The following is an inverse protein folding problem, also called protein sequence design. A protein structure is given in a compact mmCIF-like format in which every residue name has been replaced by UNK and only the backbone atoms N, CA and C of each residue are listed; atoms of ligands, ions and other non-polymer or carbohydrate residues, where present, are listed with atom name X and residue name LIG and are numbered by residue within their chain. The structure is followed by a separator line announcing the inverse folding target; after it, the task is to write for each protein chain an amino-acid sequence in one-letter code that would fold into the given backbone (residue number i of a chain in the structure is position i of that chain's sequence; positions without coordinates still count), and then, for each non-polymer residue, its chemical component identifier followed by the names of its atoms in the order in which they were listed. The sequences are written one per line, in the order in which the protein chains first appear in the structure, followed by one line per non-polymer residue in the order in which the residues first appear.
data_IF_436108097506
#
_entry.id   IF_436108097506
#
_cell.length_a   1.000
_cell.length_b   1.000
_cell.length_c   1.000
_cell.angle_alpha   90.00
_cell.angle_beta   90.00
_cell.angle_gamma   90.00
#
_symmetry.space_group_name_H-M   'P 1'
#
loop_
_entity.id
_entity.type
_entity.pdbx_description
1 polymer ?
#
# COMPACT_ATOMS: atom_id res chain seq x y z
N UNK A 1 -33.34 -1.45 0.40
CA UNK A 1 -33.64 0.04 0.22
C UNK A 1 -32.69 0.79 -0.84
N UNK A 2 -33.03 1.02 -1.90
CA UNK A 2 -31.86 1.75 -2.74
C UNK A 2 -31.60 3.83 -2.35
N UNK A 3 -31.16 3.57 -1.36
CA UNK A 3 -30.50 5.32 -1.70
C UNK A 3 -30.27 5.67 -2.67
N UNK A 4 -30.74 6.48 -3.15
CA UNK A 4 -30.98 7.23 -4.74
C UNK A 4 -29.43 7.53 -5.07
N UNK A 5 -28.70 6.64 -5.77
CA UNK A 5 -27.18 7.00 -6.04
C UNK A 5 -26.98 7.14 -7.09
N UNK A 6 -26.47 9.27 -7.01
CA UNK A 6 -26.02 9.96 -8.29
C UNK A 6 -25.03 8.93 -8.64
N UNK A 7 -24.99 8.46 -10.06
CA UNK A 7 -23.60 8.18 -10.72
C UNK A 7 -22.59 9.16 -10.53
N UNK A 8 -21.38 8.81 -9.93
CA UNK A 8 -20.48 9.92 -9.67
C UNK A 8 -19.77 10.16 -11.13
N UNK A 9 -20.30 11.02 -11.70
CA UNK A 9 -19.95 11.53 -13.01
C UNK A 9 -18.10 11.73 -13.45
N UNK A 10 -17.46 11.90 -12.66
CA UNK A 10 -16.06 12.08 -12.13
C UNK A 10 -15.11 10.94 -12.81
N UNK A 11 -16.02 9.65 -12.61
CA UNK A 11 -15.01 8.42 -12.79
C UNK A 11 -15.21 8.30 -14.52
N UNK A 12 -16.46 8.50 -14.88
CA UNK A 12 -16.50 8.13 -16.29
C UNK A 12 -15.16 8.47 -16.78
N UNK A 13 -14.70 7.43 -18.02
CA UNK A 13 -13.30 7.21 -19.18
C UNK A 13 -13.94 8.70 -20.11
N UNK A 14 -12.98 9.07 -20.24
CA UNK A 14 -12.82 10.59 -21.23
C UNK A 14 -13.86 9.88 -22.45
N UNK A 15 -14.86 10.97 -23.17
CA UNK A 15 -15.05 9.98 -24.31
C UNK A 15 -13.83 10.50 -25.33
N UNK A 16 -14.35 9.58 -26.45
CA UNK A 16 -13.63 9.58 -27.93
C UNK A 16 -12.94 10.82 -28.12
N UNK A 17 -13.84 11.48 -28.16
CA UNK A 17 -13.67 13.11 -28.37
C UNK A 17 -12.28 14.22 -28.22
N UNK A 18 -11.97 13.58 -26.81
CA UNK A 18 -10.93 13.86 -26.65
C UNK A 18 -9.39 12.99 -26.25
N UNK A 19 -8.59 13.58 -27.50
CA UNK A 19 -7.72 12.35 -27.95
C UNK A 19 -6.36 12.74 -26.84
N UNK A 20 -5.36 11.74 -26.53
CA UNK A 20 -4.09 11.56 -26.14
C UNK A 20 -3.44 12.36 -26.80
N UNK A 21 -2.28 13.36 -26.78
CA UNK A 21 -1.76 14.07 -27.00
C UNK A 21 -0.44 13.70 -27.02
N UNK A 22 0.14 13.87 -27.97
CA UNK A 22 1.72 13.26 -28.22
C UNK A 22 2.32 14.65 -29.32
N UNK A 23 3.57 14.92 -28.49
CA UNK A 23 4.20 16.18 -29.46
C UNK A 23 5.32 15.29 -30.68
N UNK A 24 5.80 14.44 -30.23
CA UNK A 24 6.43 13.31 -31.03
C UNK A 24 5.72 12.63 -32.27
N UNK A 25 4.15 11.73 -31.83
CA UNK A 25 3.40 11.58 -33.48
C UNK A 25 3.28 12.94 -34.01
N UNK A 26 2.78 13.81 -33.31
CA UNK A 26 2.52 14.98 -34.46
C UNK A 26 3.13 15.35 -35.49
N UNK A 27 4.51 15.75 -34.43
CA UNK A 27 6.01 16.01 -35.40
C UNK A 27 6.28 14.86 -36.60
N UNK A 28 6.00 13.58 -36.03
CA UNK A 28 6.12 12.88 -37.24
C UNK A 28 4.90 12.57 -38.16
N UNK A 29 3.86 13.28 -37.78
CA UNK A 29 2.94 12.73 -39.03
C UNK A 29 3.05 14.34 -40.03
N UNK A 30 3.66 15.57 -39.34
CA UNK A 30 3.95 16.51 -39.84
C UNK A 30 4.95 16.56 -40.92
N UNK A 31 6.06 15.72 -40.82
CA UNK A 31 7.32 15.32 -41.26
C UNK A 31 6.99 14.66 -42.44
N UNK A 32 6.08 13.46 -42.74
CA UNK A 32 5.56 12.69 -43.53
C UNK A 32 4.71 13.53 -44.33
N UNK A 33 3.68 14.38 -44.11
CA UNK A 33 2.94 14.87 -44.89
C UNK A 33 3.70 16.38 -45.72
N UNK A 34 4.98 16.60 -45.54
CA UNK A 34 6.08 17.43 -45.77
C UNK A 34 6.99 16.34 -46.93
N UNK A 35 7.47 15.30 -46.80
CA UNK A 35 7.82 14.58 -47.67
C UNK A 35 6.90 13.97 -48.70
N UNK A 36 6.04 13.71 -48.41
CA UNK A 36 5.13 13.97 -49.43
C UNK A 36 4.89 14.53 -50.43
N UNK A 37 4.67 15.99 -50.02
CA UNK A 37 4.17 17.39 -50.81
C UNK A 37 5.24 17.96 -51.62
N UNK A 38 6.85 17.19 -51.18
CA UNK A 38 7.98 18.08 -51.75
C UNK A 38 9.27 17.06 -50.99
N UNK A 39 9.16 15.70 -52.37
CA UNK A 39 10.30 14.93 -52.00
C UNK A 39 11.45 15.35 -52.26
N UNK A 40 11.52 16.31 -52.82
CA UNK A 40 12.93 17.07 -53.28
C UNK A 40 13.81 17.45 -52.05
N UNK A 41 12.77 17.53 -51.12
CA UNK A 41 13.63 18.14 -49.78
C UNK A 41 14.55 17.04 -48.95
N UNK A 42 14.23 15.95 -48.78
CA UNK A 42 14.23 14.79 -48.50
C UNK A 42 14.16 14.74 -46.89
N UNK A 43 13.23 15.35 -46.08
CA UNK A 43 12.35 15.83 -44.22
C UNK A 43 13.38 14.61 -44.20
N UNK A 44 13.32 13.20 -44.25
CA UNK A 44 13.77 12.01 -43.47
C UNK A 44 14.99 11.87 -42.91
N UNK A 45 15.74 12.90 -43.46
CA UNK A 45 17.48 12.80 -43.67
C UNK A 45 17.35 14.48 -42.71
N UNK A 46 16.79 15.34 -42.85
CA UNK A 46 17.13 16.19 -42.23
C UNK A 46 17.75 16.26 -40.83
N UNK A 47 18.54 17.36 -40.44
CA UNK A 47 19.42 17.20 -39.40
C UNK A 47 18.65 18.28 -38.46
N UNK A 48 18.65 17.95 -36.82
CA UNK A 48 17.47 18.94 -35.91
C UNK A 48 17.92 20.06 -35.92
N UNK A 49 19.14 20.56 -36.29
CA UNK A 49 19.77 22.20 -36.08
C UNK A 49 19.13 22.61 -37.90
N UNK A 50 18.55 21.79 -38.97
CA UNK A 50 18.39 22.55 -39.99
C UNK A 50 17.11 23.29 -40.34
N UNK A 51 16.85 24.69 -40.94
CA UNK A 51 15.55 25.18 -40.01
C UNK A 51 14.44 24.85 -41.10
N UNK A 52 14.27 24.42 -41.72
CA UNK A 52 13.17 23.44 -41.68
C UNK A 52 12.32 22.37 -40.88
N UNK A 53 13.22 21.76 -39.98
CA UNK A 53 12.93 20.72 -38.58
C UNK A 53 12.54 21.67 -37.90
N UNK A 54 13.25 22.68 -37.85
CA UNK A 54 12.66 23.82 -36.19
C UNK A 54 11.13 24.61 -36.83
N UNK A 55 11.04 25.03 -38.34
CA UNK A 55 9.53 25.23 -38.24
C UNK A 55 8.70 24.47 -38.46
N UNK A 56 8.91 22.69 -38.63
CA UNK A 56 8.55 21.74 -37.97
C UNK A 56 7.65 21.51 -37.03
N UNK A 57 9.37 21.39 -36.11
CA UNK A 57 8.94 21.76 -34.76
C UNK A 57 7.80 22.64 -33.90
N UNK A 58 7.88 23.92 -34.72
CA UNK A 58 6.45 25.12 -34.64
C UNK A 58 5.56 24.91 -34.57
N UNK A 59 5.38 24.12 -36.11
CA UNK A 59 3.86 23.59 -36.59
C UNK A 59 3.38 22.64 -35.70
N UNK A 60 4.32 21.41 -35.22
CA UNK A 60 3.81 20.33 -34.38
C UNK A 60 3.12 20.91 -33.08
N UNK A 61 3.61 21.96 -32.69
CA UNK A 61 3.52 22.58 -31.42
C UNK A 61 2.52 23.63 -31.63
N UNK A 62 2.31 24.07 -32.51
CA UNK A 62 0.83 24.90 -32.65
C UNK A 62 0.10 24.36 -32.64
N UNK A 63 -0.10 22.43 -33.52
CA UNK A 63 -1.32 21.91 -33.42
C UNK A 63 -1.64 21.19 -32.53
N UNK A 64 -0.38 20.75 -31.25
CA UNK A 64 -1.11 20.53 -30.50
C UNK A 64 -1.54 21.65 -29.40
N UNK A 65 -1.29 22.51 -29.57
CA UNK A 65 -1.58 23.71 -28.78
C UNK A 65 -3.31 23.65 -29.07
N UNK A 66 -3.41 23.52 -30.73
CA UNK A 66 -4.84 24.10 -31.00
C UNK A 66 -5.69 22.80 -31.07
N UNK A 67 -5.07 20.98 -30.98
CA UNK A 67 -5.85 20.01 -30.45
C UNK A 67 -6.34 19.71 -28.92
N UNK A 68 -4.81 20.39 -27.66
CA UNK A 68 -5.36 20.95 -26.36
C UNK A 68 -6.57 21.70 -25.98
N UNK A 69 -7.12 22.91 -27.04
CA UNK A 69 -7.82 23.49 -26.92
C UNK A 69 -9.50 22.79 -27.21
N UNK A 70 -9.01 22.41 -28.06
CA UNK A 70 -10.36 21.54 -28.31
C UNK A 70 -10.91 20.76 -27.59
N UNK A 71 -9.89 19.61 -27.26
CA UNK A 71 -9.92 18.51 -26.11
C UNK A 71 -10.82 19.82 -24.65
N UNK A 72 -9.99 20.91 -24.30
CA UNK A 72 -10.38 21.52 -23.26
C UNK A 72 -12.00 22.08 -23.32
N UNK A 73 -12.24 22.60 -24.93
CA UNK A 73 -13.55 23.14 -25.32
C UNK A 73 -14.71 22.01 -25.11
N UNK A 74 -14.03 20.34 -25.43
CA UNK A 74 -15.18 19.23 -25.68
C UNK A 74 -15.08 18.93 -24.18
N UNK A 75 -14.17 19.16 -23.34
CA UNK A 75 -14.44 18.68 -21.18
C UNK A 75 -15.36 20.08 -21.08
N UNK A 76 -15.12 20.71 -21.36
CA UNK A 76 -16.39 22.12 -21.11
C UNK A 76 -18.08 22.23 -21.24
N UNK A 77 -17.95 21.58 -22.45
CA UNK A 77 -19.65 21.29 -22.80
C UNK A 77 -20.17 19.72 -22.22
N UNK A 78 -19.58 19.23 -21.22
CA UNK A 78 -19.66 17.85 -20.94
C UNK A 78 -19.62 17.98 -18.91
N UNK A 79 -20.49 17.72 -18.84
CA UNK A 79 -21.83 18.00 -17.62
C UNK A 79 -20.41 17.13 -16.46
N UNK A 80 -19.78 16.05 -16.50
CA UNK A 80 -18.94 15.14 -15.56
C UNK A 80 -17.53 16.25 -15.21
N UNK A 81 -17.13 16.93 -16.88
CA UNK A 81 -15.72 17.65 -16.68
C UNK A 81 -15.99 19.50 -16.69
N UNK A 82 -17.11 19.62 -17.09
CA UNK A 82 -17.25 21.52 -17.37
C UNK A 82 -17.29 21.63 -15.75
N UNK A 83 -16.54 23.11 -15.90
CA UNK A 83 -16.17 23.88 -14.72
C UNK A 83 -16.85 25.31 -15.29
N UNK A 84 -16.95 25.98 -13.75
CA UNK A 84 -17.21 27.61 -13.59
C UNK A 84 -18.28 28.23 -14.40
N UNK A 85 -17.93 29.00 -15.58
CA UNK A 85 -19.46 29.12 -16.31
C UNK A 85 -19.76 28.38 -17.37
N UNK A 86 -18.90 27.65 -17.66
CA UNK A 86 -19.51 26.46 -18.55
C UNK A 86 -20.40 25.36 -17.74
N UNK A 87 -20.21 25.29 -16.31
CA UNK A 87 -20.66 24.61 -15.73
C UNK A 87 -22.05 25.07 -15.60
N UNK A 88 -22.11 26.33 -15.23
CA UNK A 88 -23.42 27.31 -14.72
C UNK A 88 -24.58 27.27 -16.56
N UNK A 89 -23.83 27.79 -17.15
CA UNK A 89 -24.36 27.34 -18.53
C UNK A 89 -25.29 26.47 -18.73
N UNK A 90 -24.20 25.09 -18.44
CA UNK A 90 -25.06 23.73 -18.48
C UNK A 90 -26.06 23.25 -17.64
N UNK A 91 -25.84 23.44 -16.27
CA UNK A 91 -27.01 23.71 -15.20
C UNK A 91 -28.21 24.06 -15.31
N UNK A 92 -28.21 26.22 -16.48
CA UNK A 92 -28.99 26.60 -16.54
C UNK A 92 -30.43 25.88 -17.78
N UNK A 93 -29.57 25.21 -18.28
CA UNK A 93 -30.63 24.15 -19.64
C UNK A 93 -31.60 23.43 -18.80
N UNK A 94 -31.37 23.06 -17.45
CA UNK A 94 -32.20 22.23 -16.56
C UNK A 94 -33.15 23.01 -15.28
N UNK A 95 -32.86 24.77 -15.88
CA UNK A 95 -33.61 25.49 -14.29
C UNK A 95 -32.52 25.27 -12.91
N UNK A 96 -31.34 25.27 -13.53
CA UNK A 96 -30.81 25.41 -12.02
C UNK A 96 -29.72 26.37 -12.05
N UNK A 97 -29.38 26.98 -11.47
CA UNK A 97 -28.76 28.19 -10.98
C UNK A 97 -27.77 27.88 -9.68
N UNK A 98 -26.17 28.40 -9.69
CA UNK A 98 -25.42 28.30 -8.74
C UNK A 98 -26.30 29.18 -7.62
N UNK A 99 -26.10 28.66 -6.48
CA UNK A 99 -26.41 29.42 -5.09
C UNK A 99 -25.28 30.07 -4.66
N UNK A 100 -25.31 31.42 -4.19
CA UNK A 100 -25.03 32.05 -3.30
C UNK A 100 -24.88 31.68 -2.02
N UNK A 101 -23.72 31.81 -0.99
CA UNK A 101 -23.72 30.60 0.09
C UNK A 101 -23.44 31.91 1.43
N UNK A 102 -23.29 33.15 1.41
CA UNK A 102 -23.42 33.94 2.22
C UNK A 102 -24.21 35.31 2.09
N UNK A 103 -25.55 35.19 1.12
CA UNK A 103 -26.66 35.70 1.02
C UNK A 103 -26.87 37.14 2.35
N UNK A 104 -27.01 36.87 3.17
CA UNK A 104 -27.17 37.96 4.08
C UNK A 104 -25.80 39.06 4.15
N UNK A 105 -24.97 38.13 4.12
CA UNK A 105 -23.73 39.36 3.74
C UNK A 105 -23.51 39.96 2.62
N UNK A 106 -24.18 39.54 1.57
CA UNK A 106 -24.29 39.63 -0.15
C UNK A 106 -24.83 41.57 0.32
N UNK A 107 -25.90 41.00 0.93
CA UNK A 107 -27.24 42.41 1.05
C UNK A 107 -26.48 43.55 1.86
N UNK A 108 -25.46 42.67 2.86
CA UNK A 108 -24.90 43.70 3.73
C UNK A 108 -23.74 44.55 2.59
N UNK A 109 -23.77 44.40 1.67
CA UNK A 109 -22.44 44.72 0.85
C UNK A 109 -21.45 43.52 0.49
N UNK A 110 -21.39 42.92 0.71
CA UNK A 110 -20.44 41.85 1.23
C UNK A 110 -19.46 41.35 -0.78
N UNK A 111 -18.62 40.51 -0.94
CA UNK A 111 -18.98 39.85 -1.98
C UNK A 111 -19.34 38.84 -2.16
N UNK A 112 -19.82 37.98 -3.22
CA UNK A 112 -20.59 36.81 -3.16
C UNK A 112 -19.69 35.74 -3.07
N UNK A 113 -19.81 34.37 -2.26
CA UNK A 113 -19.12 33.50 -1.94
C UNK A 113 -20.14 32.50 -2.39
N UNK A 114 -19.96 31.71 -3.41
CA UNK A 114 -20.47 30.79 -4.55
C UNK A 114 -20.37 29.59 -3.96
N UNK A 115 -21.73 28.05 -4.12
CA UNK A 115 -20.94 26.62 -4.14
C UNK A 115 -20.13 26.35 -4.94
N UNK A 116 -19.29 25.09 -4.44
CA UNK A 116 -18.38 24.65 -5.74
C UNK A 116 -18.69 23.62 -6.89
N UNK A 117 -18.10 23.95 -7.58
CA UNK A 117 -19.14 22.70 -8.87
C UNK A 117 -19.15 21.72 -8.88
N UNK A 118 -18.61 21.06 -7.58
CA UNK A 118 -19.25 19.23 -7.06
C UNK A 118 -20.58 19.69 -7.19
N UNK A 119 -20.66 20.20 -6.13
CA UNK A 119 -22.38 20.91 -5.70
C UNK A 119 -23.59 20.73 -6.38
N UNK A 120 -22.75 21.65 -7.73
CA UNK A 120 -23.76 22.36 -8.87
C UNK A 120 -24.13 21.03 -9.41
N UNK A 121 -23.09 20.39 -9.99
CA UNK A 121 -22.65 19.08 -10.75
C UNK A 121 -23.92 18.45 -10.08
N UNK A 122 -24.17 18.12 -8.85
CA UNK A 122 -24.73 17.14 -8.86
C UNK A 122 -26.14 17.68 -8.39
N UNK A 123 -26.53 18.70 -8.01
CA UNK A 123 -27.68 19.13 -8.77
C UNK A 123 -28.44 19.33 -9.82
N UNK A 124 -27.19 19.58 -10.63
CA UNK A 124 -28.00 19.61 -12.02
C UNK A 124 -27.90 18.23 -12.41
N UNK A 125 -27.52 17.40 -12.36
CA UNK A 125 -27.93 15.66 -12.71
C UNK A 125 -28.89 15.44 -11.64
N UNK A 126 -29.48 15.83 -10.63
CA UNK A 126 -30.63 15.46 -9.96
C UNK A 126 -31.53 16.37 -10.38
N UNK A 127 -31.27 17.05 -10.73
CA UNK A 127 -32.45 18.25 -11.45
C UNK A 127 -33.54 17.43 -12.57
N UNK A 128 -33.41 16.66 -13.01
CA UNK A 128 -34.15 15.74 -14.21
C UNK A 128 -35.61 14.88 -12.99
N UNK A 129 -34.69 14.71 -12.02
CA UNK A 129 -36.29 13.99 -10.77
C UNK A 129 -37.07 14.93 -10.79
N UNK A 130 -36.89 16.62 -10.00
CA UNK A 130 -37.61 17.33 -9.99
C UNK A 130 -38.68 17.54 -11.25
N UNK A 131 -38.69 17.29 -11.94
CA UNK A 131 -39.74 17.25 -13.41
C UNK A 131 -40.80 16.09 -13.18
N UNK A 132 -40.48 14.97 -12.02
CA UNK A 132 -41.54 13.90 -11.77
C UNK A 132 -42.52 14.85 -10.78
N UNK A 133 -43.83 14.73 -11.69
CA UNK A 133 -45.17 14.83 -10.66
C UNK A 133 -45.23 14.35 -9.57
N UNK A 134 -45.13 12.48 -9.67
CA UNK A 134 -45.65 11.40 -8.81
C UNK A 134 -44.89 11.16 -7.43
N UNK A 135 -43.71 12.22 -7.22
CA UNK A 135 -43.76 12.28 -5.53
C UNK A 135 -42.48 10.95 -5.49
N UNK A 136 -41.61 10.65 -6.58
CA UNK A 136 -40.49 10.18 -6.42
C UNK A 136 -39.70 10.19 -5.26
N UNK A 137 -38.76 9.43 -4.88
CA UNK A 137 -37.17 10.26 -4.02
C UNK A 137 -36.81 10.67 -4.00
N UNK A 138 -36.65 10.61 -5.71
CA UNK A 138 -35.00 11.49 -6.20
C UNK A 138 -35.88 13.25 -6.72
N UNK A 139 -37.03 13.10 -6.80
CA UNK A 139 -37.82 14.53 -6.77
C UNK A 139 -37.68 15.43 -5.26
N UNK A 140 -38.64 14.54 -4.38
CA UNK A 140 -38.25 15.10 -2.76
C UNK A 140 -36.69 15.65 -2.29
N UNK A 141 -35.25 14.45 -3.12
CA UNK A 141 -34.11 14.94 -2.87
C UNK A 141 -33.86 16.32 -3.36
N UNK A 142 -34.24 16.73 -4.94
CA UNK A 142 -34.18 17.49 -5.71
C UNK A 142 -34.22 18.88 -4.89
N UNK A 143 -35.83 19.27 -4.51
CA UNK A 143 -36.69 20.37 -4.08
C UNK A 143 -36.02 20.52 -2.47
N UNK A 144 -35.99 19.66 -1.94
CA UNK A 144 -34.91 19.68 -0.46
C UNK A 144 -33.42 20.30 -0.69
N UNK A 145 -32.82 19.65 -1.52
CA UNK A 145 -31.48 20.19 -1.59
C UNK A 145 -31.82 21.32 -2.49
N UNK A 146 -32.52 21.31 -2.86
CA UNK A 146 -32.58 22.97 -3.51
C UNK A 146 -33.04 24.15 -3.02
N UNK A 147 -33.53 23.75 -1.93
CA UNK A 147 -34.25 25.03 -1.14
C UNK A 147 -33.33 25.73 -0.53
N UNK A 148 -31.74 25.86 0.28
CA UNK A 148 -31.00 26.38 0.84
C UNK A 148 -29.46 26.06 0.71
N UNK A 149 -28.59 27.12 0.50
CA UNK A 149 -27.43 26.68 0.37
C UNK A 149 -26.51 26.17 1.18
N UNK A 150 -27.49 26.08 2.87
CA UNK A 150 -26.80 25.69 4.41
C UNK A 150 -27.03 24.18 4.11
N UNK A 151 -27.42 23.56 3.31
CA UNK A 151 -27.39 21.82 3.45
C UNK A 151 -26.68 21.62 2.30
N UNK A 152 -26.33 20.41 3.57
CA UNK A 152 -25.22 19.63 2.98
C UNK A 152 -25.50 18.53 2.60
N UNK A 153 -26.19 17.85 3.00
CA UNK A 153 -26.92 16.59 2.39
C UNK A 153 -28.81 16.03 2.70
N UNK A 154 -29.08 15.46 2.03
CA UNK A 154 -30.65 15.07 2.47
C UNK A 154 -31.05 13.38 1.72
N UNK A 155 -31.67 12.69 3.41
CA UNK A 155 -32.01 11.68 2.70
C UNK A 155 -34.03 11.99 2.42
N UNK A 156 -34.27 11.12 2.02
CA UNK A 156 -35.66 10.96 1.70
C UNK A 156 -36.34 9.00 1.76
N UNK A 157 -37.11 9.10 2.88
CA UNK A 157 -37.59 7.54 2.87
C UNK A 157 -38.60 7.39 3.09
N UNK A 158 -39.91 6.31 3.21
CA UNK A 158 -41.04 6.23 3.51
C UNK A 158 -41.49 4.82 4.12
N UNK A 159 -41.40 4.84 5.93
CA UNK A 159 -42.01 3.60 5.98
C UNK A 159 -43.54 3.11 5.93
N UNK A 160 -44.21 4.13 6.17
CA UNK A 160 -45.62 3.67 6.05
C UNK A 160 -46.30 4.67 4.39
N UNK A 161 -47.15 3.87 3.90
CA UNK A 161 -47.50 4.22 3.06
C UNK A 161 -48.27 6.06 2.91
N UNK A 162 -47.92 6.69 2.20
CA UNK A 162 -48.51 8.01 1.96
C UNK A 162 -47.62 8.99 3.25
N UNK A 163 -46.72 8.67 3.37
CA UNK A 163 -45.98 9.38 4.45
C UNK A 163 -44.49 9.52 4.02
N UNK A 164 -44.13 10.76 3.89
CA UNK A 164 -42.78 11.09 3.31
C UNK A 164 -41.65 11.49 4.18
N UNK A 165 -41.08 10.82 5.13
CA UNK A 165 -39.94 11.52 5.66
C UNK A 165 -38.55 11.91 5.09
N UNK A 166 -38.36 13.10 5.44
CA UNK A 166 -37.12 14.01 4.54
C UNK A 166 -36.24 14.60 5.89
N UNK A 167 -34.85 13.72 6.01
CA UNK A 167 -33.57 14.19 7.08
C UNK A 167 -32.33 15.31 6.19
N UNK A 168 -32.72 16.04 6.99
CA UNK A 168 -31.94 17.22 6.62
C UNK A 168 -30.53 17.30 7.35
N UNK A 169 -28.73 17.39 6.48
CA UNK A 169 -28.21 17.81 7.66
C UNK A 169 -27.66 19.28 6.45
N UNK A 170 -27.39 19.57 8.21
CA UNK A 170 -26.81 21.29 7.97
C UNK A 170 -24.94 21.32 7.62
N UNK A 171 -25.05 22.62 6.52
CA UNK A 171 -23.57 22.66 6.38
C UNK A 171 -22.50 23.05 7.90
N UNK A 172 -23.71 23.67 8.81
CA UNK A 172 -23.55 24.65 9.79
C UNK A 172 -23.12 23.44 11.26
N UNK A 173 -21.86 24.05 12.07
CA UNK A 173 -21.83 23.50 13.29
C UNK A 173 -21.84 21.76 13.11
N UNK A 174 -22.11 20.85 13.75
CA UNK A 174 -22.23 19.38 13.73
C UNK A 174 -22.74 18.93 12.87
N UNK A 175 -23.43 19.86 12.13
CA UNK A 175 -24.65 19.21 10.97
C UNK A 175 -26.49 19.35 11.43
N UNK A 176 -26.26 19.52 12.56
CA UNK A 176 -27.90 20.00 13.04
C UNK A 176 -28.28 20.64 12.50
N UNK A 177 -29.72 20.67 11.71
CA UNK A 177 -30.64 21.67 11.04
C UNK A 177 -31.63 22.17 12.28
N UNK A 178 -31.23 23.98 11.45
CA UNK A 178 -31.87 25.02 12.58
C UNK A 178 -33.74 24.59 11.94
N UNK A 179 -34.37 25.02 13.18
CA UNK A 179 -35.29 24.87 12.64
C UNK A 179 -36.14 26.03 11.70
N UNK A 180 -35.44 27.63 11.10
CA UNK A 180 -35.62 27.95 10.11
C UNK A 180 -35.19 27.32 8.46
N UNK A 181 -33.80 26.92 9.12
CA UNK A 181 -33.98 25.59 8.00
C UNK A 181 -34.87 24.49 7.75
N UNK A 182 -35.26 23.79 8.90
CA UNK A 182 -36.62 23.08 8.27
C UNK A 182 -37.48 23.61 7.54
N UNK A 183 -37.86 24.68 8.16
CA UNK A 183 -39.34 25.29 8.02
C UNK A 183 -38.99 26.15 6.38
N UNK A 184 -37.53 26.24 5.92
CA UNK A 184 -37.60 26.65 4.62
C UNK A 184 -37.45 25.43 3.88
N UNK A 185 -36.89 24.27 3.89
CA UNK A 185 -37.38 23.24 3.26
C UNK A 185 -38.76 22.55 3.52
N UNK A 186 -39.26 22.69 4.25
CA UNK A 186 -41.03 21.91 4.56
C UNK A 186 -41.64 22.82 3.09
N UNK A 187 -41.31 24.24 3.06
CA UNK A 187 -42.35 25.11 2.51
C UNK A 187 -42.04 24.75 0.77
N UNK A 188 -41.08 24.52 0.79
CA UNK A 188 -40.31 24.28 -0.93
C UNK A 188 -40.86 22.57 -1.41
N UNK A 189 -40.79 21.56 0.00
CA UNK A 189 -41.41 20.40 -0.62
C UNK A 189 -42.72 19.96 -0.42
N UNK A 190 -43.51 20.98 0.64
CA UNK A 190 -44.96 21.26 0.10
C UNK A 190 -45.63 22.01 -0.50
N UNK A 191 -45.10 22.51 -1.43
CA UNK A 191 -45.69 23.69 -2.79
C UNK A 191 -46.74 22.44 -3.66
N UNK A 192 -47.35 23.68 -3.51
CA UNK A 192 -48.89 22.69 -4.32
C UNK A 192 -48.69 22.27 -5.75
N UNK A 193 -47.32 22.65 -6.85
CA UNK A 193 -46.74 21.95 -7.71
C UNK A 193 -46.19 21.02 -7.52
N UNK A 194 -44.99 20.88 -6.60
CA UNK A 194 -43.93 19.71 -5.74
C UNK A 194 -44.90 18.57 -5.53
N UNK A 195 -45.80 18.55 -4.28
CA UNK A 195 -46.39 17.40 -3.80
C UNK A 195 -46.98 16.77 -3.85
N UNK A 196 -47.30 15.50 -4.11
CA UNK A 196 -48.21 14.97 -4.71
C UNK A 196 -49.24 14.96 -3.86
N UNK A 197 -50.49 14.96 -4.24
CA UNK A 197 -51.75 14.91 -3.61
C UNK A 197 -51.58 14.23 -2.04
N UNK A 198 -51.49 12.97 -2.42
CA UNK A 198 -51.35 12.14 -0.62
C UNK A 198 -50.64 12.26 0.02
N UNK A 199 -49.72 12.87 -0.35
CA UNK A 199 -48.21 12.71 0.68
C UNK A 199 -48.53 13.60 1.62
N UNK A 200 -48.19 12.95 2.98
CA UNK A 200 -47.51 13.70 3.99
C UNK A 200 -46.40 13.53 4.27
N UNK A 201 -45.91 15.16 3.98
CA UNK A 201 -44.45 15.35 4.16
C UNK A 201 -44.07 15.78 5.55
N UNK A 202 -42.83 14.72 6.25
CA UNK A 202 -42.58 15.33 7.21
C UNK A 202 -41.00 16.02 7.02
N UNK A 203 -40.22 16.96 7.45
CA UNK A 203 -38.99 17.38 7.46
C UNK A 203 -38.34 17.89 8.83
N UNK A 204 -37.50 16.48 8.85
CA UNK A 204 -36.37 16.55 10.60
C UNK A 204 -35.20 16.86 10.32
N UNK A 205 -34.35 16.89 11.28
CA UNK A 205 -32.80 17.16 11.71
C UNK A 205 -32.66 15.89 11.27
N UNK A 206 -30.97 15.64 11.09
CA UNK A 206 -30.19 14.10 11.32
C UNK A 206 -29.95 14.32 12.50
N UNK A 207 -30.35 13.00 13.07
CA UNK A 207 -29.75 12.94 14.19
C UNK A 207 -28.14 12.55 14.09
N UNK A 208 -27.60 13.02 15.57
CA UNK A 208 -26.06 12.85 15.23
C UNK A 208 -25.62 12.17 16.45
N UNK A 209 -24.83 11.54 15.60
CA UNK A 209 -23.98 9.75 16.45
C UNK A 209 -22.33 10.27 16.89
N UNK A 210 -22.38 10.89 17.92
CA UNK A 210 -20.81 11.42 18.33
C UNK A 210 -19.91 9.96 18.45
N UNK A 211 -18.57 10.18 17.82
CA UNK A 211 -17.78 9.44 17.90
C UNK A 211 -16.38 9.57 18.19
N UNK A 212 -15.17 9.13 18.44
CA UNK A 212 -14.28 8.83 18.66
C UNK A 212 -13.21 8.52 18.51
N UNK A 213 -12.05 9.47 17.20
CA UNK A 213 -10.89 8.73 16.88
C UNK A 213 -9.88 8.77 17.84
N UNK A 214 -9.28 7.51 18.34
CA UNK A 214 -7.73 7.22 19.47
C UNK A 214 -7.49 6.24 18.48
N UNK A 215 -5.83 6.74 17.88
CA UNK A 215 -5.15 6.17 17.27
C UNK A 215 -3.67 6.25 17.64
N UNK A 216 -3.11 5.33 17.48
CA UNK A 216 -1.46 5.11 17.66
C UNK A 216 -0.78 4.47 16.90
N UNK A 217 0.22 5.37 15.41
CA UNK A 217 0.58 5.30 14.65
C UNK A 217 2.61 4.02 15.29
N UNK A 218 2.89 2.93 14.56
CA UNK A 218 4.19 2.74 14.25
C UNK A 218 4.40 3.17 13.00
N UNK A 219 5.74 3.62 13.33
CA UNK A 219 6.54 4.54 11.77
C UNK A 219 7.99 3.88 11.34
N UNK A 220 7.92 3.36 10.29
CA UNK A 220 9.29 3.03 9.53
C UNK A 220 10.59 3.93 10.48
N UNK A 221 11.93 3.13 10.63
CA UNK A 221 12.82 3.95 11.29
C UNK A 221 13.15 5.22 9.92
N UNK A 222 13.64 6.55 10.31
CA UNK A 222 13.96 7.38 9.21
C UNK A 222 13.89 9.16 10.06
N UNK A 223 14.20 9.96 9.07
CA UNK A 223 13.96 11.60 10.03
C UNK A 223 12.11 11.75 9.06
N UNK A 224 11.58 12.11 9.85
CA UNK A 224 10.04 12.90 10.04
C UNK A 224 9.04 12.29 10.18
N UNK A 225 9.18 11.58 11.26
CA UNK A 225 7.63 10.99 12.31
C UNK A 225 7.09 11.71 12.21
N UNK A 226 6.98 13.41 12.77
CA UNK A 226 6.47 14.35 12.69
C UNK A 226 5.35 14.67 11.34
N UNK A 227 6.23 14.82 10.36
CA UNK A 227 5.65 15.10 8.85
C UNK A 227 4.97 13.76 8.61
N UNK A 228 5.45 12.65 8.84
CA UNK A 228 4.34 11.55 8.42
C UNK A 228 2.76 11.28 9.65
N UNK A 229 2.91 11.63 10.35
CA UNK A 229 2.19 11.46 11.52
C UNK A 229 0.53 12.86 11.39
N UNK A 230 1.20 14.28 10.63
CA UNK A 230 1.11 15.33 10.34
C UNK A 230 -0.08 14.84 8.91
N UNK A 231 0.65 14.56 7.79
CA UNK A 231 0.05 14.07 6.79
C UNK A 231 -1.58 12.77 7.33
N UNK A 232 -0.74 11.45 7.93
CA UNK A 232 -2.02 11.06 8.92
C UNK A 232 -3.04 11.61 9.48
N UNK A 233 -3.06 12.72 9.79
CA UNK A 233 -3.72 13.37 10.74
C UNK A 233 -4.97 13.77 9.57
N UNK A 234 -4.54 14.90 8.48
CA UNK A 234 -4.78 15.36 7.37
C UNK A 234 -5.72 14.52 6.33
N UNK A 235 -5.26 13.50 6.39
CA UNK A 235 -5.57 12.24 5.57
C UNK A 235 -6.76 12.05 6.53
N UNK A 236 -7.24 11.74 7.90
CA UNK A 236 -8.28 11.19 8.45
C UNK A 236 -8.80 11.99 8.58
N UNK A 237 -9.18 13.17 8.85
CA UNK A 237 -9.89 14.55 8.73
C UNK A 237 -10.65 14.90 7.15
N UNK A 238 -9.63 14.56 6.36
CA UNK A 238 -10.23 14.44 4.84
C UNK A 238 -11.61 13.34 4.32
N UNK A 239 -11.02 12.39 5.63
CA UNK A 239 -11.95 11.07 5.56
C UNK A 239 -13.02 11.30 6.28
N UNK A 240 -13.25 11.64 7.50
CA UNK A 240 -13.97 12.25 8.15
C UNK A 240 -14.79 13.04 7.24
N UNK A 241 -14.60 14.07 6.93
CA UNK A 241 -15.58 15.44 5.99
C UNK A 241 -16.10 14.51 4.95
N UNK A 242 -15.61 13.46 3.79
CA UNK A 242 -16.41 12.94 3.24
C UNK A 242 -17.21 12.08 3.74
N UNK A 243 -17.06 11.75 4.79
CA UNK A 243 -17.97 10.54 5.20
C UNK A 243 -19.47 11.07 6.21
N UNK A 244 -18.68 12.73 6.71
CA UNK A 244 -19.65 13.38 7.43
C UNK A 244 -20.84 13.46 6.21
N UNK A 245 -21.71 12.20 5.88
CA UNK A 245 -23.02 12.15 5.02
C UNK A 245 -24.36 11.36 5.88
N UNK A 246 -25.43 11.36 5.55
CA UNK A 246 -26.52 10.74 6.23
C UNK A 246 -26.26 9.32 5.96
N UNK A 247 -26.37 8.14 6.88
CA UNK A 247 -26.47 6.85 6.25
C UNK A 247 -25.28 6.17 6.05
N UNK A 248 -23.85 7.07 5.97
CA UNK A 248 -23.04 6.78 6.00
C UNK A 248 -22.14 5.79 6.96
N UNK A 249 -22.01 4.74 6.82
CA UNK A 249 -20.99 3.98 8.21
C UNK A 249 -19.96 4.47 8.11
N UNK A 250 -19.41 4.52 9.30
CA UNK A 250 -17.57 4.74 9.44
C UNK A 250 -16.83 3.20 10.30
N UNK A 251 -16.16 2.66 9.18
CA UNK A 251 -15.85 1.52 9.38
C UNK A 251 -14.35 1.79 10.04
N UNK A 252 -13.94 0.76 10.75
CA UNK A 252 -12.34 0.93 11.48
C UNK A 252 -11.61 0.38 9.89
N UNK A 253 -11.81 -0.49 8.92
CA UNK A 253 -10.92 -0.59 7.86
C UNK A 253 -10.88 0.82 7.05
N UNK A 254 -12.12 2.02 6.53
CA UNK A 254 -11.74 2.98 6.11
C UNK A 254 -10.72 4.20 6.76
N UNK A 255 -10.89 4.19 8.00
CA UNK A 255 -10.30 4.85 9.51
C UNK A 255 -8.43 4.32 9.33
N UNK A 256 -8.74 3.35 9.02
CA UNK A 256 -7.10 2.69 9.02
C UNK A 256 -6.58 2.66 7.67
N UNK A 257 -7.12 2.62 7.18
CA UNK A 257 -6.63 2.70 5.56
C UNK A 257 -6.43 4.21 5.28
N UNK A 258 -7.59 5.24 5.97
CA UNK A 258 -6.82 6.88 5.73
C UNK A 258 -6.12 7.17 6.93
N UNK A 259 -5.62 6.45 7.88
CA UNK A 259 -4.14 6.35 8.69
C UNK A 259 -3.13 5.84 7.95
N UNK A 260 -3.60 4.67 7.30
CA UNK A 260 -1.95 4.60 6.33
C UNK A 260 -1.38 5.01 5.57
N UNK A 261 -0.69 6.24 5.92
CA UNK A 261 0.14 6.72 4.88
C UNK A 261 1.68 6.51 4.67
N UNK A 262 2.33 7.18 3.68
CA UNK A 262 3.75 6.64 3.26
C UNK A 262 4.38 6.83 4.65
N UNK A 263 5.34 5.63 4.76
CA UNK A 263 6.35 6.23 5.98
C UNK A 263 5.55 5.73 7.30
N UNK A 264 4.01 5.11 7.57
CA UNK A 264 3.21 4.56 8.45
C UNK A 264 4.26 2.66 8.23
N UNK A 265 4.06 1.81 9.11
CA UNK A 265 4.52 0.40 9.61
C UNK A 265 2.90 0.08 9.85
N UNK A 266 2.55 0.54 10.96
CA UNK A 266 1.16 -0.32 11.33
C UNK A 266 0.98 0.93 12.03
N UNK A 267 -1.04 1.10 11.93
CA UNK A 267 -1.71 1.41 12.80
C UNK A 267 -2.71 0.77 13.74
N UNK A 268 -2.49 1.45 14.95
CA UNK A 268 -3.45 0.85 15.69
C UNK A 268 -4.80 1.97 16.43
N UNK A 269 -5.85 1.25 15.97
CA UNK A 269 -6.99 1.92 16.28
C UNK A 269 -7.37 1.39 17.36
N UNK A 270 -7.24 2.59 18.75
CA UNK A 270 -7.95 2.13 20.06
C UNK A 270 -9.56 2.08 19.61
N UNK A 271 -9.69 3.75 19.46
CA UNK A 271 -11.53 4.00 19.13
C UNK A 271 -11.56 4.29 17.90
N UNK A 272 -12.54 3.91 16.81
CA UNK A 272 -14.02 2.95 17.90
C UNK A 272 -13.72 1.84 17.62
N UNK A 273 -13.90 0.82 19.13
CA UNK A 273 -13.48 -0.79 18.99
C UNK A 273 -14.42 -1.38 17.55
N UNK A 274 -15.22 -0.73 16.87
CA UNK A 274 -16.24 -1.29 15.97
C UNK A 274 -16.39 -0.66 15.30
N UNK A 275 -16.81 -1.19 13.76
CA UNK A 275 -17.77 0.21 13.23
C UNK A 275 -18.62 0.64 13.50
N UNK A 276 -18.62 2.13 13.50
CA UNK A 276 -20.26 2.90 13.75
C UNK A 276 -21.01 2.29 12.36
N UNK A 277 -22.03 1.80 12.95
CA UNK A 277 -22.94 2.22 12.02
C UNK A 277 -24.20 2.86 12.34
N UNK A 278 -24.89 3.45 10.92
CA UNK A 278 -25.21 4.76 10.94
C UNK A 278 -27.12 4.52 10.24
N UNK A 279 -27.93 4.67 11.12
CA UNK A 279 -29.14 5.35 10.50
C UNK A 279 -29.34 6.01 9.26
N UNK A 280 -30.13 5.70 7.89
CA UNK A 280 -30.33 6.44 7.20
C UNK A 280 -31.19 8.13 7.43
N UNK A 281 -31.29 8.36 8.42
CA UNK A 281 -31.68 9.47 9.04
C UNK A 281 -30.38 10.14 10.14
N UNK A 282 -29.25 9.24 10.07
CA UNK A 282 -28.41 9.84 11.19
C UNK A 282 -27.48 9.93 10.38
N UNK A 283 -26.01 10.89 11.09
CA UNK A 283 -24.83 10.96 11.07
C UNK A 283 -23.84 11.04 11.61
N UNK A 284 -22.65 10.41 11.21
CA UNK A 284 -21.66 10.25 12.37
C UNK A 284 -20.67 11.37 12.49
N UNK A 285 -20.64 12.10 13.76
CA UNK A 285 -19.86 13.27 13.87
C UNK A 285 -18.37 12.80 14.85
N UNK A 286 -17.45 13.00 13.93
CA UNK A 286 -16.08 12.33 14.71
C UNK A 286 -15.10 13.73 15.41
N UNK A 287 -14.40 12.76 16.55
CA UNK A 287 -13.53 13.85 17.17
C UNK A 287 -12.28 12.92 17.22
N UNK A 288 -10.90 13.72 16.91
CA UNK A 288 -9.81 12.54 17.30
C UNK A 288 -9.27 13.07 18.64
N UNK A 289 -9.42 12.01 19.35
CA UNK A 289 -8.87 12.00 20.93
C UNK A 289 -7.10 12.62 20.85
N UNK A 290 -7.08 13.87 21.46
CA UNK A 290 -6.02 14.66 21.74
C UNK A 290 -5.62 14.62 20.43
N UNK A 291 -4.43 14.10 19.89
CA UNK A 291 -3.57 13.78 18.80
C UNK A 291 -3.13 12.22 18.41
N UNK A 292 -2.85 12.22 17.04
CA UNK A 292 -2.58 11.00 17.20
C UNK A 292 -1.05 10.93 17.26
N UNK A 293 -1.21 9.99 18.36
CA UNK A 293 0.08 9.35 19.01
C UNK A 293 0.98 8.10 17.49
N UNK A 294 1.93 8.51 17.96
CA UNK A 294 3.20 7.65 17.47
C UNK A 294 4.74 7.47 17.92
N UNK A 295 5.05 6.18 17.30
CA UNK A 295 5.96 5.63 17.73
C UNK A 295 6.80 5.20 16.67
N UNK A 296 8.71 5.06 16.64
CA UNK A 296 9.43 4.36 15.84
C UNK A 296 9.45 3.00 16.07
N UNK A 297 9.16 2.47 15.20
CA UNK A 297 9.32 1.11 14.86
C UNK A 297 10.94 0.54 15.82
N UNK A 298 11.43 -0.36 16.71
CA UNK A 298 12.67 -0.03 17.05
C UNK A 298 13.53 -1.41 16.18
N UNK A 299 14.40 -0.17 15.82
CA UNK A 299 15.38 -0.63 15.18
C UNK A 299 15.91 -2.10 15.90
N UNK A 300 15.84 -3.14 16.11
CA UNK A 300 16.29 -3.96 17.19
C UNK A 300 18.23 -4.15 16.88
N UNK A 301 18.69 -2.98 17.49
CA UNK A 301 19.90 -3.60 17.61
C UNK A 301 19.65 -3.95 19.44
N UNK A 302 20.27 -4.90 19.30
CA UNK A 302 20.43 -5.85 20.74
C UNK A 302 21.31 -5.26 21.45
N UNK A 303 21.38 -4.73 22.69
CA UNK A 303 22.10 -3.69 23.79
C UNK A 303 22.63 -5.06 24.40
N UNK A 304 22.46 -6.06 24.48
CA UNK A 304 23.68 -7.23 25.03
C UNK A 304 23.44 -8.35 23.82
N UNK A 305 24.82 -8.54 23.46
CA UNK A 305 24.94 -9.72 23.47
C UNK A 305 25.10 -10.74 24.30
N UNK A 306 24.50 -12.06 24.48
CA UNK A 306 24.76 -13.16 25.16
C UNK A 306 26.17 -13.78 24.44
N UNK A 307 26.88 -13.77 26.04
CA UNK A 307 28.32 -14.26 25.93
C UNK A 307 28.67 -15.63 25.98
N UNK A 308 28.60 -15.53 24.25
CA UNK A 308 28.22 -17.46 23.90
C UNK A 308 30.03 -18.15 23.78
N UNK A 309 30.68 -17.68 23.17
CA UNK A 309 32.17 -18.17 23.57
C UNK A 309 33.29 -17.27 23.96
N UNK A 310 33.78 -17.77 25.21
CA UNK A 310 35.47 -16.99 25.66
C UNK A 310 35.99 -17.93 25.03
N UNK A 311 37.12 -17.28 24.76
CA UNK A 311 38.62 -17.52 24.15
C UNK A 311 39.88 -16.83 24.99
N UNK A 312 40.87 -17.92 25.65
CA UNK A 312 41.75 -17.46 26.38
C UNK A 312 43.15 -17.68 25.74
N UNK A 313 43.49 -16.98 24.96
CA UNK A 313 44.73 -16.40 24.04
C UNK A 313 45.93 -17.04 24.49
N UNK A 314 46.13 -16.98 25.84
CA UNK A 314 47.23 -17.21 26.46
C UNK A 314 47.54 -18.83 27.14
N UNK A 315 46.26 -19.42 27.02
CA UNK A 315 46.24 -20.58 27.09
C UNK A 315 46.17 -21.31 25.91
N UNK A 316 45.47 -20.79 25.41
CA UNK A 316 44.44 -21.99 23.70
C UNK A 316 43.33 -22.60 24.56
N UNK A 317 42.74 -22.53 25.52
CA UNK A 317 41.45 -22.94 26.16
C UNK A 317 39.93 -21.70 25.26
N UNK A 318 39.19 -22.45 25.04
CA UNK A 318 38.04 -21.82 24.62
C UNK A 318 37.10 -22.40 25.63
N UNK A 319 35.96 -21.63 25.87
CA UNK A 319 34.79 -21.83 27.10
C UNK A 319 33.79 -21.93 26.04
N UNK A 320 32.72 -22.65 25.66
CA UNK A 320 31.27 -22.12 25.64
C UNK A 320 30.57 -22.35 26.85
N UNK A 321 29.94 -20.99 27.29
CA UNK A 321 29.21 -20.88 28.07
C UNK A 321 27.20 -21.13 27.30
N UNK A 322 26.99 -20.55 26.44
CA UNK A 322 25.58 -20.31 26.27
C UNK A 322 25.35 -19.68 25.29
N UNK A 323 24.77 -20.02 24.04
CA UNK A 323 24.70 -19.42 22.57
C UNK A 323 23.49 -18.73 22.58
N UNK A 324 22.53 -18.94 23.32
CA UNK A 324 21.30 -18.23 23.41
C UNK A 324 20.96 -18.33 24.21
N UNK A 325 20.03 -16.69 24.76
CA UNK A 325 18.77 -16.63 25.72
C UNK A 325 18.43 -17.45 26.17
N UNK A 326 18.08 -17.43 27.66
CA UNK A 326 17.35 -18.23 28.72
C UNK A 326 15.96 -18.22 27.80
N UNK A 327 15.15 -16.84 27.99
CA UNK A 327 13.79 -16.80 27.03
C UNK A 327 13.52 -17.47 25.71
N UNK A 328 14.81 -17.99 24.62
CA UNK A 328 14.04 -18.45 23.34
C UNK A 328 15.06 -20.08 23.62
N UNK A 329 15.46 -20.47 24.68
CA UNK A 329 15.89 -22.25 24.86
C UNK A 329 14.55 -23.12 24.60
N UNK A 330 13.97 -23.25 24.24
CA UNK A 330 12.91 -24.68 24.86
C UNK A 330 12.87 -25.70 23.25
N UNK A 331 13.91 -25.15 22.38
CA UNK A 331 13.87 -25.95 20.71
C UNK A 331 15.34 -26.16 20.78
N UNK A 332 16.46 -26.12 21.73
CA UNK A 332 17.65 -26.37 21.76
C UNK A 332 17.82 -28.18 22.05
N UNK A 333 18.48 -28.93 21.43
CA UNK A 333 18.93 -30.29 21.98
C UNK A 333 20.50 -30.19 22.40
N UNK A 334 21.09 -29.59 21.64
CA UNK A 334 22.88 -29.71 22.04
C UNK A 334 23.45 -28.40 21.54
N UNK A 335 24.84 -28.22 21.46
CA UNK A 335 25.65 -27.14 21.06
C UNK A 335 26.87 -27.98 20.32
N UNK A 336 27.47 -27.38 18.96
CA UNK A 336 27.91 -27.89 18.45
C UNK A 336 29.22 -26.78 18.17
N UNK A 337 30.81 -27.16 17.79
CA UNK A 337 31.80 -26.05 17.70
C UNK A 337 32.29 -26.17 16.26
N UNK A 338 32.22 -25.62 15.43
CA UNK A 338 33.22 -25.88 13.84
C UNK A 338 34.39 -24.34 13.76
N UNK A 339 35.36 -25.12 13.15
CA UNK A 339 36.33 -24.07 12.50
C UNK A 339 35.22 -23.11 11.57
N UNK A 340 35.41 -21.62 11.58
CA UNK A 340 35.07 -21.07 10.94
C UNK A 340 35.90 -20.30 9.80
N UNK A 341 35.88 -19.93 8.52
CA UNK A 341 36.59 -19.17 7.69
C UNK A 341 36.60 -17.79 7.40
N UNK A 342 35.31 -17.26 8.11
CA UNK A 342 34.87 -15.83 9.01
C UNK A 342 34.26 -16.05 9.86
N UNK A 343 33.26 -15.10 10.23
CA UNK A 343 32.14 -14.79 11.42
C UNK A 343 31.40 -15.65 11.14
N UNK A 344 30.62 -15.96 9.71
CA UNK A 344 29.59 -16.49 9.05
C UNK A 344 29.39 -17.54 9.13
N UNK A 345 30.65 -18.17 8.14
CA UNK A 345 31.14 -19.64 7.57
C UNK A 345 32.03 -20.49 8.10
N UNK A 346 31.12 -22.03 8.29
CA UNK A 346 32.02 -22.99 8.55
C UNK A 346 33.27 -23.40 7.98
N UNK A 347 34.24 -24.00 8.38
CA UNK A 347 35.08 -24.31 7.27
C UNK A 347 35.07 -26.19 7.43
N UNK A 348 35.71 -26.46 6.49
CA UNK A 348 35.30 -26.29 4.99
C UNK A 348 34.11 -26.49 4.95
N UNK A 349 33.07 -25.34 4.29
CA UNK A 349 32.18 -26.33 2.78
C UNK A 349 33.38 -26.55 1.87
N UNK A 350 34.11 -27.54 1.94
CA UNK A 350 35.43 -27.77 1.09
C UNK A 350 34.34 -28.16 -0.52
N UNK A 351 34.38 -27.29 -1.45
CA UNK A 351 33.98 -27.45 -2.79
C UNK A 351 35.17 -27.29 -3.41
N UNK A 352 35.98 -28.71 -3.27
CA UNK A 352 36.98 -29.24 -4.18
C UNK A 352 36.63 -30.08 -5.00
N UNK A 353 37.15 -30.05 -6.63
CA UNK A 353 36.77 -31.13 -7.18
C UNK A 353 37.77 -31.98 -7.06
N UNK A 354 36.11 -34.33 -6.92
CA UNK A 354 37.30 -35.02 -6.61
C UNK A 354 36.19 -35.83 -8.04
N UNK A 355 36.93 -36.63 -8.42
CA UNK A 355 36.74 -37.52 -9.38
C UNK A 355 37.27 -38.91 -8.60
N UNK A 356 36.23 -39.43 -9.14
CA UNK A 356 35.89 -40.96 -9.06
C UNK A 356 36.79 -41.32 -10.13
N UNK A 357 37.80 -42.65 -9.43
CA UNK A 357 38.67 -43.28 -10.39
C UNK A 357 38.00 -44.60 -11.06
N UNK A 358 38.97 -44.78 -11.86
CA UNK A 358 38.34 -46.09 -12.16
C UNK A 358 37.45 -47.37 -11.62
N UNK A 359 37.60 -47.38 -10.58
CA UNK A 359 37.23 -48.54 -9.40
C UNK A 359 35.98 -48.09 -8.88
N UNK A 360 35.67 -46.54 -9.14
CA UNK A 360 34.47 -46.03 -8.46
C UNK A 360 34.59 -45.78 -7.06
N UNK A 361 36.01 -44.80 -6.63
CA UNK A 361 35.90 -44.31 -5.49
C UNK A 361 37.23 -43.20 -5.38
N UNK A 362 37.08 -42.31 -4.50
CA UNK A 362 37.35 -41.32 -4.42
C UNK A 362 38.20 -41.14 -2.89
N UNK A 363 39.49 -40.37 -2.64
CA UNK A 363 39.97 -39.85 -1.11
C UNK A 363 39.84 -38.56 -1.10
N UNK A 364 39.11 -38.18 -0.22
CA UNK A 364 38.75 -37.28 0.70
C UNK A 364 40.29 -36.77 1.29
N UNK A 365 40.81 -35.63 1.37
CA UNK A 365 41.65 -35.27 2.27
C UNK A 365 41.46 -34.92 3.30
N UNK A 366 40.50 -35.39 4.33
CA UNK A 366 39.71 -35.39 5.85
C UNK A 366 38.99 -37.13 6.13
N UNK A 367 39.57 -37.08 7.07
CA UNK A 367 39.36 -38.47 7.55
C UNK A 367 38.02 -39.09 7.83
N UNK A 368 37.16 -38.12 7.58
CA UNK A 368 35.42 -38.32 8.09
C UNK A 368 34.64 -36.93 7.26
N UNK A 369 33.91 -37.31 6.81
CA UNK A 369 32.97 -36.51 6.26
C UNK A 369 31.07 -36.44 6.45
N UNK A 370 30.48 -35.67 7.35
CA UNK A 370 29.07 -35.56 8.07
C UNK A 370 28.28 -35.98 6.55
N UNK A 371 28.30 -35.48 5.54
CA UNK A 371 26.93 -35.39 4.63
C UNK A 371 27.99 -34.85 3.40
N UNK A 372 27.43 -35.19 2.74
CA UNK A 372 28.18 -35.39 1.09
C UNK A 372 26.83 -34.34 0.22
N UNK A 373 27.53 -33.32 -1.21
CA UNK A 373 26.82 -32.76 -1.60
C UNK A 373 27.66 -33.03 -3.20
N UNK A 374 27.11 -33.63 -4.20
CA UNK A 374 27.22 -33.32 -5.53
C UNK A 374 27.14 -32.18 -6.35
N UNK A 375 27.53 -31.11 -6.88
CA UNK A 375 26.93 -29.98 -7.88
C UNK A 375 27.12 -30.49 -9.06
N UNK A 376 25.39 -30.98 -10.00
CA UNK A 376 25.75 -30.97 -11.21
C UNK A 376 26.16 -30.00 -11.91
N UNK A 377 26.40 -30.22 -13.38
CA UNK A 377 27.08 -29.27 -14.72
C UNK A 377 26.22 -28.32 -14.44
N UNK A 378 25.08 -27.93 -14.02
CA UNK A 378 23.99 -27.12 -13.65
C UNK A 378 24.16 -26.24 -12.96
N UNK A 379 25.34 -26.53 -12.11
CA UNK A 379 25.52 -25.54 -10.81
C UNK A 379 24.46 -26.15 -9.48
N UNK A 380 23.51 -27.06 -9.75
CA UNK A 380 22.55 -27.87 -8.67
C UNK A 380 22.83 -28.71 -7.71
N UNK A 381 22.96 -28.10 -6.44
CA UNK A 381 23.72 -29.20 -5.64
C UNK A 381 22.55 -30.35 -4.68
N UNK A 382 22.99 -31.41 -5.16
CA UNK A 382 22.65 -32.65 -4.45
C UNK A 382 22.81 -33.32 -3.79
N UNK A 383 22.07 -33.91 -2.56
CA UNK A 383 22.53 -34.20 -1.69
C UNK A 383 22.79 -35.74 -1.46
N UNK A 384 23.98 -36.17 -1.22
CA UNK A 384 23.96 -37.88 -1.48
C UNK A 384 23.46 -38.51 0.22
N UNK A 385 23.09 -39.94 -0.09
CA UNK A 385 22.60 -40.99 0.85
C UNK A 385 23.59 -41.90 0.92
N UNK A 386 23.19 -42.26 1.86
CA UNK A 386 24.28 -43.58 2.24
C UNK A 386 23.59 -44.77 1.62
N UNK A 387 22.46 -44.92 0.83
CA UNK A 387 22.10 -45.76 -0.21
C UNK A 387 22.94 -45.39 -1.79
N UNK A 388 23.86 -43.86 -1.58
CA UNK A 388 24.77 -43.52 -2.94
C UNK A 388 25.94 -44.04 -2.57
N UNK A 389 26.59 -43.75 -1.83
CA UNK A 389 28.11 -44.15 -1.38
C UNK A 389 28.60 -44.91 0.34
N UNK A 390 29.53 -45.70 0.41
CA UNK A 390 30.23 -45.84 1.50
C UNK A 390 30.94 -45.26 1.92
N UNK A 391 31.75 -44.88 2.68
CA UNK A 391 32.56 -44.02 3.73
C UNK A 391 33.37 -45.24 4.10
N UNK A 392 34.70 -45.18 3.63
CA UNK A 392 35.67 -45.90 5.05
C UNK A 392 36.82 -45.43 5.48
N UNK A 393 37.10 -44.21 6.20
CA UNK A 393 38.16 -43.54 6.97
C UNK A 393 38.05 -42.30 5.64
N UNK A 394 38.94 -42.15 5.03
CA UNK A 394 39.64 -41.02 3.86
C UNK A 394 38.45 -41.44 2.57
N UNK A 395 38.44 -42.59 2.25
CA UNK A 395 38.12 -43.45 0.79
C UNK A 395 36.60 -43.46 0.89
N UNK A 396 35.64 -42.83 -0.10
CA UNK A 396 34.20 -43.30 -0.69
C UNK A 396 34.23 -43.60 -1.76
N UNK A 397 33.31 -45.08 -2.07
CA UNK A 397 32.81 -45.85 -2.79
C UNK A 397 31.46 -45.59 -3.36
N UNK A 398 31.53 -45.53 -4.46
CA UNK A 398 29.85 -45.44 -4.88
C UNK A 398 29.27 -46.44 -4.97
N UNK A 399 28.34 -46.25 -4.76
CA UNK A 399 27.05 -47.99 -4.52
C UNK A 399 26.44 -47.60 -5.44
N UNK A 400 25.30 -46.57 -6.01
CA UNK A 400 24.43 -46.18 -6.86
C UNK A 400 25.08 -46.27 -8.26
N UNK A 401 24.62 -46.82 -9.46
CA UNK A 401 24.84 -46.72 -10.75
C UNK A 401 24.42 -45.22 -11.06
N UNK A 402 23.81 -44.92 -10.43
CA UNK A 402 23.76 -43.52 -10.76
C UNK A 402 25.30 -42.26 -10.71
N UNK A 403 25.87 -42.72 -9.60
CA UNK A 403 27.12 -42.30 -9.02
C UNK A 403 28.57 -43.16 -10.18
N UNK A 404 28.33 -44.34 -9.97
CA UNK A 404 29.14 -44.77 -10.95
C UNK A 404 28.98 -44.65 -12.42
N UNK A 405 28.59 -44.24 -12.93
CA UNK A 405 28.12 -43.68 -13.85
C UNK A 405 28.46 -42.39 -14.59
N UNK A 406 28.89 -41.70 -13.42
CA UNK A 406 29.66 -39.99 -14.25
C UNK A 406 30.76 -40.00 -15.03
N UNK A 407 30.61 -39.78 -16.29
CA UNK A 407 31.58 -39.41 -17.07
C UNK A 407 32.59 -37.76 -17.07
N UNK A 408 32.12 -37.04 -16.27
CA UNK A 408 32.59 -35.74 -16.17
C UNK A 408 32.74 -35.48 -14.63
N UNK A 409 34.03 -34.48 -14.22
CA UNK A 409 34.33 -34.25 -13.38
C UNK A 409 33.28 -33.37 -12.59
N UNK A 410 33.19 -34.40 -11.27
CA UNK A 410 32.15 -33.94 -10.02
C UNK A 410 32.72 -32.78 -9.34
N UNK A 411 31.72 -31.99 -8.36
CA UNK A 411 32.22 -30.97 -7.36
C UNK A 411 31.43 -31.56 -6.41
N UNK A 412 32.45 -32.14 -5.23
CA UNK A 412 32.09 -33.18 -4.09
C UNK A 412 32.19 -32.32 -3.11
N UNK A 413 30.96 -31.46 -2.84
CA UNK A 413 31.37 -30.32 -1.02
C UNK A 413 30.65 -31.90 0.00
N UNK A 414 31.69 -31.51 1.45
CA UNK A 414 31.85 -31.76 2.04
C UNK A 414 31.67 -31.22 3.39
N UNK A 415 30.45 -31.40 4.27
CA UNK A 415 30.76 -30.69 5.67
C UNK A 415 31.37 -31.69 6.79
N UNK A 416 32.11 -30.95 7.14
CA UNK A 416 33.29 -31.63 8.40
C UNK A 416 32.27 -31.64 9.27
N UNK A 417 32.61 -32.94 10.42
CA UNK A 417 31.85 -32.88 11.81
C UNK A 417 31.93 -32.26 12.60
N UNK A 418 31.00 -31.98 13.78
CA UNK A 418 31.94 -30.78 14.80
C UNK A 418 33.14 -30.79 15.36
N UNK A 419 33.64 -30.05 15.59
CA UNK A 419 34.77 -29.95 16.72
C UNK A 419 34.61 -31.09 17.93
N UNK A 420 33.68 -30.47 18.29
CA UNK A 420 33.22 -31.16 19.66
C UNK A 420 31.66 -30.61 19.75
N UNK A 421 30.97 -31.64 20.60
CA UNK A 421 29.14 -31.70 20.56
C UNK A 421 28.88 -31.58 22.18
N UNK A 422 28.24 -30.79 22.51
CA UNK A 422 27.85 -30.63 24.01
C UNK A 422 26.89 -30.18 24.49
N UNK A 423 25.97 -31.21 25.67
CA UNK A 423 24.50 -31.14 26.09
C UNK A 423 24.19 -29.39 26.28
N UNK A 424 23.13 -28.93 26.31
CA UNK A 424 22.81 -27.78 26.18
C UNK A 424 22.91 -27.43 27.90
N UNK A 425 23.04 -28.11 29.22
CA UNK A 425 23.08 -27.86 29.93
C UNK A 425 24.11 -27.80 30.62
N UNK A 426 25.35 -28.02 29.96
CA UNK A 426 27.17 -28.34 29.96
C UNK A 426 27.29 -27.32 29.89
N UNK A 427 28.49 -26.62 30.34
CA UNK A 427 29.66 -25.36 29.93
C UNK A 427 30.84 -26.55 29.50
N UNK A 428 31.07 -26.20 28.42
CA UNK A 428 32.29 -26.83 27.67
C UNK A 428 33.18 -26.39 27.92
N UNK A 429 34.35 -26.88 28.13
CA UNK A 429 35.68 -26.23 28.29
C UNK A 429 36.77 -26.99 27.56
N UNK A 430 37.56 -26.56 26.68
CA UNK A 430 38.49 -27.35 25.79
C UNK A 430 39.63 -26.81 25.20
N UNK A 431 40.89 -27.50 25.37
CA UNK A 431 42.30 -27.00 24.89
C UNK A 431 42.22 -27.09 23.29
N UNK A 432 42.39 -25.87 22.80
CA UNK A 432 42.62 -26.20 20.99
C UNK A 432 44.34 -26.25 21.00
N UNK A 433 45.08 -26.19 21.87
CA UNK A 433 46.42 -26.35 21.90
C UNK A 433 46.59 -27.83 21.29
N UNK A 434 47.05 -28.38 19.91
CA UNK A 434 47.66 -29.83 19.59
C UNK A 434 46.84 -29.93 19.01
N UNK A 435 45.19 -29.36 18.95
CA UNK A 435 44.27 -29.89 17.34
C UNK A 435 45.13 -29.71 15.69
N UNK A 436 44.55 -30.53 15.38
CA UNK A 436 45.35 -30.35 13.78
C UNK A 436 44.06 -28.97 13.24
N UNK A 437 44.60 -27.85 13.32
CA UNK A 437 44.05 -26.60 12.68
C UNK A 437 43.61 -26.45 11.89
N UNK A 438 42.77 -26.24 10.65
CA UNK A 438 42.95 -26.27 9.09
C UNK A 438 43.34 -25.14 8.74
N UNK A 439 43.89 -24.92 7.65
CA UNK A 439 44.99 -23.73 7.31
C UNK A 439 44.27 -22.88 6.72
N UNK A 440 42.90 -22.18 6.75
CA UNK A 440 41.82 -21.58 6.17
C UNK A 440 41.00 -21.24 7.57
N UNK A 441 41.11 -22.00 8.46
CA UNK A 441 40.42 -21.58 10.36
C UNK A 441 41.15 -19.91 10.36
N UNK A 442 40.03 -19.11 10.69
CA UNK A 442 40.61 -17.66 11.62
C UNK A 442 39.57 -17.65 12.47
N UNK A 443 38.08 -18.24 12.60
CA UNK A 443 37.24 -18.26 13.56
C UNK A 443 37.32 -19.55 14.24
N UNK A 444 36.12 -19.56 15.31
CA UNK A 444 35.63 -20.74 15.93
C UNK A 444 33.99 -20.42 16.11
N UNK A 445 33.19 -21.03 15.72
CA UNK A 445 31.97 -21.13 15.33
C UNK A 445 31.26 -21.82 16.44
N UNK A 446 30.28 -21.56 17.36
CA UNK A 446 29.32 -22.09 17.97
C UNK A 446 27.93 -21.74 17.33
N UNK A 447 27.07 -23.05 17.01
CA UNK A 447 25.99 -22.92 16.94
C UNK A 447 25.34 -23.70 18.02
N UNK A 448 23.70 -23.36 18.15
CA UNK A 448 22.56 -24.04 19.41
C UNK A 448 21.79 -24.82 18.03
N UNK A 449 21.97 -26.34 18.21
CA UNK A 449 21.25 -27.21 17.52
C UNK A 449 20.11 -27.90 18.03
N UNK A 450 18.67 -27.54 17.14
CA UNK A 450 17.48 -28.79 17.60
C UNK A 450 17.63 -30.45 17.40
N UNK A 451 16.62 -30.67 17.75
CA UNK A 451 16.79 -32.45 18.13
C UNK A 451 16.44 -32.95 16.48
N UNK A 452 15.96 -31.76 15.74
CA UNK A 452 15.82 -32.16 14.01
C UNK A 452 17.29 -31.52 13.67
N UNK A 453 18.69 -31.24 14.35
CA UNK A 453 20.09 -31.52 13.54
C UNK A 453 19.86 -30.15 13.23
N UNK A 454 18.86 -28.94 12.84
CA UNK A 454 19.20 -27.73 12.51
C UNK A 454 19.88 -26.51 13.50
N UNK A 455 20.63 -25.73 12.60
CA UNK A 455 21.19 -24.79 13.24
C UNK A 455 20.75 -23.38 13.39
N UNK A 456 20.59 -22.55 14.53
CA UNK A 456 19.16 -21.72 15.30
C UNK A 456 20.25 -20.45 15.27
N UNK A 457 20.89 -20.40 16.39
CA UNK A 457 21.65 -19.23 16.32
C UNK A 457 23.27 -19.63 16.32
N UNK A 458 24.00 -18.74 16.49
CA UNK A 458 25.31 -18.61 16.88
C UNK A 458 26.34 -17.44 16.91
N UNK A 459 27.18 -17.74 17.33
CA UNK A 459 28.20 -17.21 17.87
C UNK A 459 29.73 -17.02 17.47
N UNK A 460 30.80 -16.38 16.79
CA UNK A 460 31.87 -16.58 16.52
C UNK A 460 32.91 -16.01 17.26
N UNK A 461 34.28 -16.41 17.37
CA UNK A 461 34.94 -15.98 18.30
C UNK A 461 36.25 -15.99 16.92
N UNK A 462 36.90 -14.90 16.68
CA UNK A 462 38.16 -14.84 16.35
C UNK A 462 39.34 -15.82 17.06
N UNK A 463 40.06 -16.41 16.58
CA UNK A 463 40.83 -17.19 16.76
C UNK A 463 42.54 -16.57 16.84
#
# INVERSE_FOLDING_TARGET
MSTFTSIDLSKLPPPDLVEELSYETILAATRNELQMIAPELDVDNLLESDPISKLLQVMAYRELHLRQRINESARGVMLASATGSNLDNLAALVNVQRQILNREAVAAGEQPEYENDDRLRARTQLAFEGFSTAGSEGAYLFHATSASENIKDVTVYSDHPGEVEICVLSREGNGTASGELIQLVENAVNAEEVRPLTDWVKVKSAEIVPYQVDASLVLLPGVGGEEVRKAAKEAVLAFMESHHRLGVDITRAGLISALYQNGVQNVILHEPVSDVLIARDQVAVGTIRDDIKWTQQATSIPTAMPSGIQFDKTTGTVTVLRVVPEEKEMDISHYAVYWGGNNTRKLPLGAKAYQFDDQHTLTLDHDNAEKLWMTNLDGSMVFLQDRDYQQTGKTITAISETLKNLQTDVRITYELPPLVVFSKDETLSFNIAGQPTPKDATHLLAFSVNEFGEMLYGVSVEI
#
